data_IF_336177132354
#
_entry.id   IF_336177132354
#
_cell.length_a   1.000
_cell.length_b   1.000
_cell.length_c   1.000
_cell.angle_alpha   90.00
_cell.angle_beta   90.00
_cell.angle_gamma   90.00
#
_symmetry.space_group_name_H-M   'P 1'
#
loop_
_entity.id
_entity.type
_entity.pdbx_description
1 polymer ?
#
# COMPACT_ATOMS: atom_id res chain seq x y z
N UNK A 1 22.00 9.04 -15.85
CA UNK A 1 20.51 9.02 -15.89
C UNK A 1 20.08 9.49 -14.32
N UNK A 2 19.42 10.62 -13.57
CA UNK A 2 19.08 10.24 -12.42
C UNK A 2 17.92 9.03 -12.26
N UNK A 3 18.17 8.66 -10.63
CA UNK A 3 17.36 7.76 -10.11
C UNK A 3 16.37 7.49 -9.65
N UNK A 4 15.14 7.18 -10.59
CA UNK A 4 13.42 7.28 -10.30
C UNK A 4 13.39 5.76 -9.20
N UNK A 5 12.31 6.33 -8.47
CA UNK A 5 12.34 5.57 -6.91
C UNK A 5 10.66 5.18 -7.23
N UNK A 6 10.16 4.51 -7.37
CA UNK A 6 8.36 3.91 -7.00
C UNK A 6 7.88 3.72 -5.58
N UNK A 7 6.74 4.31 -4.92
CA UNK A 7 6.56 4.56 -3.45
C UNK A 7 5.59 3.33 -3.57
N UNK A 8 4.89 2.48 -4.58
CA UNK A 8 3.82 1.46 -4.54
C UNK A 8 4.44 -0.17 -4.02
N UNK A 9 5.46 0.12 -3.22
CA UNK A 9 6.16 -1.28 -3.49
C UNK A 9 5.62 -1.81 -1.77
N UNK A 10 5.02 -2.39 -1.82
CA UNK A 10 4.70 -3.00 -0.21
C UNK A 10 6.45 -3.94 0.57
N UNK A 11 7.11 -3.35 1.52
CA UNK A 11 7.99 -4.22 2.50
C UNK A 11 7.31 -4.97 3.48
N UNK A 12 6.97 -6.36 3.31
CA UNK A 12 6.94 -6.94 4.46
C UNK A 12 6.95 -7.08 5.37
N UNK A 13 8.47 -7.35 5.08
CA UNK A 13 9.43 -7.33 6.83
C UNK A 13 9.94 -5.84 7.62
N UNK A 14 9.29 -5.19 6.48
CA UNK A 14 9.89 -3.37 7.04
C UNK A 14 8.37 -3.34 7.59
N UNK A 15 7.08 -3.93 7.33
CA UNK A 15 5.57 -3.51 6.90
C UNK A 15 5.28 -1.79 6.86
N UNK A 16 5.91 -1.46 5.75
CA UNK A 16 5.95 -0.30 4.97
C UNK A 16 5.92 -0.17 3.64
N UNK A 17 6.01 0.75 3.06
CA UNK A 17 5.80 1.04 2.02
C UNK A 17 7.28 2.39 2.19
N UNK A 18 7.94 1.55 0.76
CA UNK A 18 9.56 2.24 1.00
C UNK A 18 10.06 2.53 -0.33
N UNK A 19 11.11 3.66 -0.76
CA UNK A 19 10.91 3.97 -2.05
C UNK A 19 12.57 2.76 -2.44
N UNK A 20 11.45 1.82 -3.88
CA UNK A 20 12.11 1.12 -4.38
C UNK A 20 12.65 1.41 -5.71
N UNK A 21 13.87 1.12 -6.12
CA UNK A 21 14.52 1.55 -7.56
C UNK A 21 13.05 1.15 -8.86
N UNK A 22 12.74 2.08 -9.38
CA UNK A 22 12.10 2.18 -10.15
C UNK A 22 11.82 1.15 -11.68
N UNK A 23 10.80 0.24 -11.49
CA UNK A 23 11.07 -0.20 -13.02
C UNK A 23 9.86 -0.52 -13.66
N UNK A 24 9.98 -1.14 -15.24
CA UNK A 24 8.68 -0.58 -15.80
C UNK A 24 7.89 0.61 -15.32
N UNK A 25 6.44 1.06 -16.02
CA UNK A 25 5.50 1.78 -15.75
C UNK A 25 4.74 2.42 -14.99
N UNK A 26 5.70 2.00 -13.73
CA UNK A 26 5.12 2.10 -12.46
C UNK A 26 5.54 3.87 -12.06
N UNK A 27 4.54 4.21 -11.02
CA UNK A 27 4.72 6.05 -10.84
C UNK A 27 6.74 6.07 -10.29
N UNK A 28 6.79 6.70 -10.45
CA UNK A 28 8.23 7.22 -10.23
C UNK A 28 8.44 8.47 -9.90
N UNK A 29 9.34 8.58 -9.16
CA UNK A 29 10.00 10.01 -8.75
C UNK A 29 11.32 10.00 -8.24
N UNK A 30 11.91 11.24 -8.55
CA UNK A 30 13.03 11.69 -7.41
C UNK A 30 12.91 11.23 -5.77
N UNK A 31 14.30 10.62 -5.65
CA UNK A 31 13.84 10.06 -4.07
C UNK A 31 13.20 10.62 -3.10
N UNK A 32 13.97 11.88 -3.12
CA UNK A 32 13.60 12.80 -2.02
C UNK A 32 12.15 12.65 -1.91
N UNK A 33 11.36 13.24 -2.92
CA UNK A 33 9.44 12.57 -3.19
C UNK A 33 9.22 12.03 -3.00
N UNK A 34 9.60 10.41 -3.82
CA UNK A 34 9.43 9.03 -3.15
C UNK A 34 9.44 8.75 -1.80
N UNK A 35 10.29 9.35 -1.12
CA UNK A 35 10.49 9.04 0.56
C UNK A 35 9.41 10.03 1.23
N UNK A 36 8.52 11.28 0.70
CA UNK A 36 7.66 12.13 0.93
C UNK A 36 6.73 11.24 0.79
N UNK A 37 6.28 10.98 -0.70
CA UNK A 37 5.24 9.95 -0.87
C UNK A 37 4.76 8.82 -0.04
N UNK A 38 5.99 7.78 -0.08
CA UNK A 38 5.90 6.74 1.23
C UNK A 38 5.67 7.20 2.21
N UNK A 39 6.02 8.52 3.24
CA UNK A 39 5.58 8.41 4.57
C UNK A 39 4.08 8.92 4.71
N UNK A 40 3.49 9.61 3.70
CA UNK A 40 2.04 9.93 4.00
C UNK A 40 1.38 8.48 3.30
N UNK A 41 1.73 7.80 2.87
CA UNK A 41 1.43 6.07 2.35
C UNK A 41 1.12 5.23 3.65
N UNK A 42 2.61 5.59 4.29
CA UNK A 42 2.36 4.92 5.08
C UNK A 42 1.71 5.22 6.64
N UNK A 43 1.40 6.71 7.04
CA UNK A 43 0.51 7.52 7.47
C UNK A 43 -0.84 6.98 7.39
N UNK A 44 -1.33 7.06 6.11
CA UNK A 44 -2.66 6.16 5.80
C UNK A 44 -2.96 4.78 6.43
N UNK A 45 -1.99 4.13 5.96
CA UNK A 45 -1.95 2.63 6.20
C UNK A 45 -2.06 2.16 7.96
N UNK A 46 -1.64 3.28 8.49
CA UNK A 46 -1.85 2.94 10.18
C UNK A 46 -3.77 2.97 10.48
N UNK A 47 -4.70 3.56 9.36
CA UNK A 47 -6.11 3.64 9.88
C UNK A 47 -6.13 2.56 9.78
N UNK A 48 -5.80 1.32 8.91
CA UNK A 48 -6.15 0.05 9.07
C UNK A 48 -5.51 -1.12 10.41
N UNK A 49 -6.63 -0.70 11.21
CA UNK A 49 -6.23 -1.36 12.76
C UNK A 49 -6.89 -2.52 13.02
N UNK A 50 -7.57 -2.84 11.97
CA UNK A 50 -8.31 -4.49 12.26
C UNK A 50 -7.03 -5.25 12.68
N UNK A 51 -7.10 -6.28 14.12
CA UNK A 51 -6.64 -7.49 14.08
C UNK A 51 -7.36 -8.54 13.57
N UNK A 52 -7.37 -9.24 12.16
CA UNK A 52 -7.99 -10.80 12.02
C UNK A 52 -7.26 -11.36 13.00
N UNK A 53 -8.17 -12.55 13.34
CA UNK A 53 -8.40 -13.96 13.91
C UNK A 53 -8.09 -14.89 12.60
N UNK A 54 -7.61 -16.44 13.56
CA UNK A 54 -7.34 -16.78 12.17
C UNK A 54 -8.81 -17.59 11.85
N UNK A 55 -8.56 -17.87 10.49
CA UNK A 55 -9.62 -18.09 9.65
C UNK A 55 -10.91 -16.71 9.26
N UNK A 56 -10.35 -15.82 10.23
CA UNK A 56 -10.93 -14.49 9.42
C UNK A 56 -10.54 -14.14 7.99
N UNK A 57 -11.63 -13.85 7.09
CA UNK A 57 -11.43 -12.93 5.99
C UNK A 57 -11.32 -10.96 5.98
N UNK A 58 -9.91 -11.13 5.75
CA UNK A 58 -9.48 -9.46 6.23
C UNK A 58 -9.49 -8.83 4.64
N UNK A 59 -9.39 -7.05 4.59
CA UNK A 59 -8.91 -6.60 3.80
C UNK A 59 -7.54 -5.78 3.52
N UNK A 60 -6.75 -5.64 2.79
CA UNK A 60 -6.03 -4.84 2.60
C UNK A 60 -6.03 -4.10 1.46
N UNK A 61 -4.93 -2.56 1.74
CA UNK A 61 -5.14 -1.93 0.25
C UNK A 61 -3.62 -1.59 -0.14
N UNK A 62 -3.10 -2.55 -0.11
CA UNK A 62 -1.15 -2.55 -0.51
C UNK A 62 -1.18 -3.23 -1.75
N UNK A 63 -2.06 -3.17 -2.57
CA UNK A 63 -2.13 -3.98 -3.90
C UNK A 63 -2.08 -2.89 -4.71
N UNK A 64 -0.87 -2.34 -5.33
CA UNK A 64 -1.09 -1.56 -6.56
C UNK A 64 -1.25 -2.31 -7.92
N UNK A 65 -1.97 -2.02 -8.82
CA UNK A 65 -2.24 -2.80 -10.02
C UNK A 65 -2.14 -1.58 -11.23
N UNK A 66 -1.37 -1.61 -12.10
CA UNK A 66 -1.12 -0.57 -12.72
C UNK A 66 -2.39 -1.35 -14.06
N UNK A 67 -2.94 -1.77 -14.63
CA UNK A 67 -3.99 -1.88 -15.41
C UNK A 67 -5.23 -1.18 -14.89
N UNK A 68 -5.19 -1.18 -13.43
CA UNK A 68 -6.29 -0.63 -12.79
C UNK A 68 -5.79 1.16 -12.60
N UNK A 69 -4.49 1.32 -12.58
CA UNK A 69 -3.84 2.54 -12.37
C UNK A 69 -4.19 3.00 -10.97
N UNK A 70 -3.67 1.96 -9.91
CA UNK A 70 -3.83 2.43 -8.14
C UNK A 70 -3.72 1.59 -7.53
N UNK A 71 -3.68 1.80 -6.47
CA UNK A 71 -3.90 0.75 -5.29
C UNK A 71 -5.50 0.35 -5.49
N UNK A 72 -5.82 -0.90 -4.90
CA UNK A 72 -7.20 -1.73 -4.81
C UNK A 72 -7.35 -2.50 -4.07
N UNK A 73 -8.60 -3.02 -3.48
CA UNK A 73 -8.67 -3.55 -2.27
C UNK A 73 -8.41 -5.14 -2.56
N UNK A 74 -7.92 -6.20 -1.91
CA UNK A 74 -7.75 -7.18 -2.00
C UNK A 74 -8.06 -8.21 -0.53
N UNK A 75 -8.51 -9.15 -0.70
CA UNK A 75 -8.94 -9.81 0.76
C UNK A 75 -7.49 -10.85 0.87
N UNK A 76 -7.32 -10.94 1.98
CA UNK A 76 -6.79 -12.60 2.64
C UNK A 76 -7.39 -13.14 3.75
N UNK A 77 -7.13 -14.47 3.83
CA UNK A 77 -7.67 -14.90 4.89
C UNK A 77 -5.84 -15.35 5.94
N UNK A 78 -6.72 -15.11 7.45
CA UNK A 78 -6.35 -14.77 8.72
C UNK A 78 -5.46 -16.54 8.70
N UNK A 79 -4.19 -16.99 8.40
CA UNK A 79 -3.50 -18.32 8.76
C UNK A 79 -2.97 -18.50 10.19
N UNK A 80 -3.06 -18.08 11.48
CA UNK A 80 -2.26 -17.79 12.59
C UNK A 80 -1.34 -18.03 13.09
N UNK A 81 -0.32 -17.21 12.17
CA UNK A 81 0.55 -16.48 12.85
C UNK A 81 1.29 -14.99 12.92
N UNK A 82 0.60 -15.04 11.76
CA UNK A 82 0.61 -13.03 11.62
C UNK A 82 0.07 -12.56 10.54
N UNK A 83 -0.96 -11.44 10.35
CA UNK A 83 -1.20 -10.64 9.16
C UNK A 83 -0.36 -10.18 8.63
N UNK A 84 0.68 -10.34 7.47
CA UNK A 84 1.41 -10.08 6.63
C UNK A 84 1.46 -8.38 6.10
N UNK A 85 -0.26 -8.47 6.19
CA UNK A 85 -0.57 -6.99 5.40
C UNK A 85 -1.07 -6.39 6.92
N UNK A 86 -1.26 -4.98 6.33
CA UNK A 86 -2.23 -3.71 7.35
C UNK A 86 -3.61 -4.40 7.12
N UNK A 87 -4.76 -4.47 8.09
CA UNK A 87 -5.84 -4.79 7.82
C UNK A 87 -6.88 -4.22 8.03
N UNK A 88 -7.90 -4.34 7.30
CA UNK A 88 -9.29 -3.70 7.06
C UNK A 88 -10.49 -4.57 7.62
N UNK A 89 -11.28 -4.78 7.93
CA UNK A 89 -12.36 -5.22 8.51
C UNK A 89 -13.82 -5.99 7.75
N UNK A 90 -13.48 -4.42 6.80
CA UNK A 90 -14.37 -4.49 5.63
C UNK A 90 -13.88 -3.62 4.23
N UNK A 91 -14.64 -4.42 3.62
CA UNK A 91 -14.08 -3.61 2.25
C UNK A 91 -14.50 -2.00 2.16
N UNK A 92 -15.44 -1.61 2.34
CA UNK A 92 -15.79 -0.19 2.28
C UNK A 92 -14.57 0.47 2.60
N UNK A 93 -14.72 0.50 3.93
CA UNK A 93 -13.11 0.99 4.74
C UNK A 93 -11.67 0.99 4.44
N UNK A 94 -11.78 -0.40 3.88
CA UNK A 94 -10.16 -0.46 2.71
C UNK A 94 -10.41 0.37 1.77
N UNK A 95 -11.35 0.48 1.03
CA UNK A 95 -11.49 0.87 -0.22
C UNK A 95 -11.02 2.74 -0.13
N UNK A 96 -11.75 3.56 0.63
CA UNK A 96 -11.58 4.91 1.25
C UNK A 96 -9.78 4.62 1.28
N UNK A 97 -9.54 4.29 1.97
CA UNK A 97 -8.10 3.78 2.16
C UNK A 97 -7.39 4.00 0.51
N UNK A 98 -7.45 3.29 -0.06
CA UNK A 98 -6.94 2.82 -1.04
C UNK A 98 -7.28 3.98 -2.08
N UNK A 99 -8.52 5.07 -2.06
CA UNK A 99 -8.84 5.90 -2.44
C UNK A 99 -8.00 7.15 -2.16
N UNK A 100 -7.72 7.65 -1.16
CA UNK A 100 -6.56 8.32 -0.33
C UNK A 100 -5.47 7.95 -0.83
N UNK A 101 -4.83 6.84 -0.86
CA UNK A 101 -3.39 6.36 -1.28
C UNK A 101 -3.61 6.99 -2.81
N UNK A 102 -4.41 6.51 -3.73
CA UNK A 102 -4.52 6.70 -5.19
C UNK A 102 -4.41 8.25 -5.39
N UNK A 103 -5.10 9.15 -4.42
CA UNK A 103 -5.04 10.70 -4.39
C UNK A 103 -3.75 11.25 -4.46
N UNK A 104 -3.04 10.68 -3.60
CA UNK A 104 -1.56 10.82 -3.26
C UNK A 104 -0.70 10.84 -4.62
N UNK A 105 -0.64 9.63 -5.10
CA UNK A 105 -0.19 9.20 -6.43
C UNK A 105 -0.43 9.99 -7.20
N UNK A 106 -1.58 10.17 -7.60
CA UNK A 106 -2.43 11.13 -8.56
C UNK A 106 -1.63 13.06 -8.52
N UNK A 107 -1.57 13.24 -7.55
CA UNK A 107 -1.45 14.50 -7.12
C UNK A 107 -0.06 15.11 -6.82
N UNK A 108 1.11 13.76 -6.92
CA UNK A 108 2.31 13.85 -6.89
C UNK A 108 3.38 14.42 -7.50
#
# INVERSE_FOLDING_TARGET
MEQSYTPVMWDDKRFAFVPYEAFGDLPHYPKEKCEQICKELNSLIRLCTYRPKKEDIYFHPVSYVRHSGGFIVTENQASFEECPYPACADRHNCQKICDLMNRIIEES
#
